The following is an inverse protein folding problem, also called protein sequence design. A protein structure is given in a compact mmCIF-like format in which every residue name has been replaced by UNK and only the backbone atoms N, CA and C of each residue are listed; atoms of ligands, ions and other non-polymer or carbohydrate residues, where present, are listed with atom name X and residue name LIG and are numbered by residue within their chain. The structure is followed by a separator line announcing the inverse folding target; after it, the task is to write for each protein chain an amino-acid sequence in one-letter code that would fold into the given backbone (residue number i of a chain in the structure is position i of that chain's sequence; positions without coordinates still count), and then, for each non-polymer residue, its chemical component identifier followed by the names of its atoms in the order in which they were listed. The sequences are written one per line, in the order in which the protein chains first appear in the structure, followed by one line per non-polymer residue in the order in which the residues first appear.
data_IF_567405902590
#
_entry.id   IF_567405902590
#
_cell.length_a   1.000
_cell.length_b   1.000
_cell.length_c   1.000
_cell.angle_alpha   90.00
_cell.angle_beta   90.00
_cell.angle_gamma   90.00
#
_symmetry.space_group_name_H-M   'P 1'
#
loop_
_entity.id
_entity.type
_entity.pdbx_description
1 polymer ?
#
# COMPACT_ATOMS: atom_id res chain seq x y z
N UNK A 1 46.94 -12.39 -65.16
CA UNK A 1 45.90 -12.82 -64.08
C UNK A 1 45.51 -12.48 -63.13
N UNK A 2 44.62 -11.48 -62.66
CA UNK A 2 44.28 -11.09 -61.39
C UNK A 2 43.42 -11.34 -60.75
N UNK A 3 43.65 -11.31 -59.37
CA UNK A 3 42.42 -12.14 -58.40
C UNK A 3 41.89 -11.12 -57.71
N UNK A 4 40.77 -10.63 -57.68
CA UNK A 4 40.03 -9.37 -57.04
C UNK A 4 39.59 -10.13 -55.80
N UNK A 5 39.83 -10.15 -54.69
CA UNK A 5 39.69 -10.24 -53.32
C UNK A 5 38.76 -9.61 -52.64
N UNK A 6 37.38 -9.64 -53.12
CA UNK A 6 36.46 -8.76 -51.97
C UNK A 6 35.92 -9.23 -50.36
N UNK A 7 36.82 -8.46 -49.77
CA UNK A 7 36.31 -8.98 -48.31
C UNK A 7 35.12 -8.09 -47.80
N UNK A 8 34.45 -8.58 -47.76
CA UNK A 8 33.23 -8.88 -47.02
C UNK A 8 33.37 -8.55 -45.52
N UNK A 9 33.42 -7.07 -45.27
CA UNK A 9 33.49 -7.28 -43.73
C UNK A 9 31.78 -6.88 -43.48
N UNK A 10 31.42 -8.00 -41.88
CA UNK A 10 29.91 -7.84 -41.30
C UNK A 10 30.01 -6.38 -40.68
N UNK A 11 29.00 -5.64 -41.20
CA UNK A 11 28.52 -4.36 -40.16
C UNK A 11 28.47 -4.27 -38.81
N UNK A 12 29.15 -4.14 -37.81
CA UNK A 12 28.62 -4.35 -36.53
C UNK A 12 27.65 -3.61 -36.26
N UNK A 13 26.30 -4.41 -35.95
CA UNK A 13 25.35 -3.37 -34.98
C UNK A 13 25.41 -2.81 -33.87
N UNK A 14 26.00 -1.57 -34.09
CA UNK A 14 26.09 -0.55 -33.12
C UNK A 14 24.60 -0.73 -31.93
N UNK A 15 24.57 -1.72 -31.65
CA UNK A 15 23.30 -1.21 -30.11
C UNK A 15 23.66 0.09 -29.48
N UNK A 16 22.52 0.56 -30.00
CA UNK A 16 22.22 2.11 -29.56
C UNK A 16 21.55 1.86 -28.26
N UNK A 17 22.18 2.06 -26.92
CA UNK A 17 21.31 1.48 -25.54
C UNK A 17 20.53 3.18 -25.57
N UNK A 18 19.00 2.95 -25.95
CA UNK A 18 18.21 4.21 -25.59
C UNK A 18 18.35 3.91 -23.81
N UNK A 19 18.40 5.28 -23.18
CA UNK A 19 18.51 5.11 -21.88
C UNK A 19 17.04 4.92 -21.56
N UNK A 20 16.46 3.72 -20.72
CA UNK A 20 15.22 3.65 -20.33
C UNK A 20 15.20 4.35 -18.96
N UNK A 21 15.11 5.49 -19.46
CA UNK A 21 14.49 6.58 -17.97
C UNK A 21 12.84 5.65 -17.87
N UNK A 22 13.01 5.71 -16.77
CA UNK A 22 12.45 4.67 -16.06
C UNK A 22 11.25 5.73 -15.35
N UNK A 23 9.85 5.94 -15.75
CA UNK A 23 9.52 7.37 -15.61
C UNK A 23 9.34 7.13 -14.30
N UNK A 24 9.97 8.14 -13.72
CA UNK A 24 9.31 9.19 -12.56
C UNK A 24 8.15 8.77 -12.08
N UNK A 25 7.60 8.33 -11.27
CA UNK A 25 6.26 8.18 -10.81
C UNK A 25 6.11 9.53 -9.89
N UNK A 26 6.18 10.66 -11.01
CA UNK A 26 5.66 12.04 -10.52
C UNK A 26 4.27 11.55 -9.49
N UNK A 27 4.23 11.44 -8.75
CA UNK A 27 3.04 11.76 -7.31
C UNK A 27 2.21 12.90 -8.39
N UNK A 28 1.44 12.28 -9.05
CA UNK A 28 0.62 13.50 -9.39
C UNK A 28 -0.26 13.64 -8.82
N UNK A 29 -0.33 15.10 -8.76
CA UNK A 29 -1.78 15.96 -7.54
C UNK A 29 -2.75 15.73 -7.72
N UNK A 30 -3.75 14.90 -7.56
CA UNK A 30 -5.10 15.20 -8.35
C UNK A 30 -6.03 16.61 -8.13
N UNK A 31 -5.44 17.46 -7.30
CA UNK A 31 -5.56 18.89 -6.78
C UNK A 31 -5.08 19.78 -8.29
N UNK A 32 -4.21 19.47 -8.40
CA UNK A 32 -3.75 20.45 -9.62
C UNK A 32 -4.20 20.13 -10.97
N UNK A 33 -4.82 19.21 -11.41
CA UNK A 33 -5.62 18.96 -12.64
C UNK A 33 -6.84 19.07 -12.70
N UNK A 34 -7.29 19.86 -11.81
CA UNK A 34 -8.58 20.43 -11.82
C UNK A 34 -8.89 21.81 -12.55
N UNK A 35 -7.64 22.65 -12.71
CA UNK A 35 -7.99 24.10 -13.13
C UNK A 35 -7.91 23.71 -15.20
N UNK A 36 -8.65 22.95 -15.20
CA UNK A 36 -9.17 22.17 -16.89
C UNK A 36 -10.35 21.53 -16.92
N UNK A 37 -11.96 21.91 -16.73
CA UNK A 37 -12.87 21.97 -16.82
C UNK A 37 -13.50 21.12 -18.20
N UNK A 38 -13.02 19.73 -17.69
CA UNK A 38 -13.69 18.80 -18.72
C UNK A 38 -13.45 17.25 -18.18
N UNK A 39 -14.67 16.27 -17.96
CA UNK A 39 -14.58 15.06 -17.36
C UNK A 39 -13.08 14.31 -17.68
N UNK A 40 -12.26 14.70 -16.86
CA UNK A 40 -11.40 13.61 -16.82
C UNK A 40 -11.98 12.69 -15.31
N UNK A 41 -12.10 11.49 -15.59
CA UNK A 41 -12.19 10.73 -14.44
C UNK A 41 -11.71 10.93 -13.51
N UNK A 42 -11.87 11.43 -12.36
CA UNK A 42 -10.90 10.62 -10.97
C UNK A 42 -9.54 9.92 -10.85
N UNK A 43 -8.68 9.92 -10.76
CA UNK A 43 -7.48 9.33 -10.81
C UNK A 43 -7.55 8.70 -9.47
N UNK A 44 -8.25 7.53 -8.89
CA UNK A 44 -8.19 6.70 -7.66
C UNK A 44 -6.66 6.74 -6.88
N UNK A 45 -6.18 6.76 -7.49
CA UNK A 45 -4.27 6.52 -6.86
C UNK A 45 -4.40 4.82 -6.14
N UNK A 46 -5.56 4.23 -6.87
CA UNK A 46 -5.31 2.76 -5.73
C UNK A 46 -4.15 2.16 -7.10
N UNK A 47 -3.88 0.69 -6.24
CA UNK A 47 -2.43 -0.10 -6.55
C UNK A 47 -3.72 -1.44 -7.39
N UNK A 48 -3.73 -1.95 -8.35
CA UNK A 48 -4.68 -2.73 -9.09
C UNK A 48 -4.27 -4.19 -8.16
N UNK A 49 -2.93 -4.10 -8.08
CA UNK A 49 -2.67 -5.79 -7.49
C UNK A 49 -3.16 -5.85 -6.20
N UNK A 50 -3.38 -4.62 -5.51
CA UNK A 50 -4.26 -4.91 -3.76
C UNK A 50 -5.95 -5.07 -4.16
N UNK A 51 -6.31 -6.11 -4.62
CA UNK A 51 -7.96 -6.69 -4.62
C UNK A 51 -7.58 -7.79 -3.44
N UNK A 52 -9.27 -7.70 -3.48
CA UNK A 52 -9.92 -9.00 -2.82
C UNK A 52 -9.20 -10.36 -2.85
N UNK A 53 -8.68 -10.68 -4.53
CA UNK A 53 -8.23 -11.96 -4.65
C UNK A 53 -6.88 -11.98 -4.53
N UNK A 54 -6.13 -10.89 -4.30
CA UNK A 54 -4.90 -10.98 -3.99
C UNK A 54 -4.54 -10.89 -2.36
N UNK A 55 -5.28 -10.69 -1.42
CA UNK A 55 -5.81 -10.44 -0.09
C UNK A 55 -5.46 -12.06 0.66
N UNK A 56 -4.68 -12.47 1.00
CA UNK A 56 -4.56 -14.06 2.08
C UNK A 56 -5.75 -13.80 3.17
N UNK A 57 -6.91 -14.49 3.23
CA UNK A 57 -7.81 -14.26 4.58
C UNK A 57 -7.27 -15.57 5.67
N UNK A 58 -6.94 -15.20 6.89
CA UNK A 58 -6.66 -16.12 8.13
C UNK A 58 -7.46 -15.89 9.36
N UNK A 59 -7.38 -16.17 10.11
CA UNK A 59 -7.89 -16.20 11.18
C UNK A 59 -7.44 -15.22 11.87
N UNK A 60 -6.17 -14.72 11.64
CA UNK A 60 -5.67 -13.55 12.38
C UNK A 60 -6.53 -11.79 11.34
N UNK A 61 -6.89 -12.28 10.93
CA UNK A 61 -7.80 -10.86 9.93
C UNK A 61 -9.12 -11.21 8.87
N UNK A 62 -9.61 -12.24 9.46
CA UNK A 62 -10.86 -12.70 9.17
C UNK A 62 -12.24 -12.01 9.65
N UNK A 63 -11.67 -10.93 10.92
CA UNK A 63 -12.76 -9.85 10.93
C UNK A 63 -12.92 -8.68 10.00
N UNK A 64 -11.53 -8.36 10.12
CA UNK A 64 -11.39 -7.17 9.25
C UNK A 64 -11.58 -7.33 7.45
N UNK A 65 -11.50 -8.44 6.81
CA UNK A 65 -11.33 -8.82 5.72
C UNK A 65 -13.31 -9.19 5.23
N UNK A 66 -13.66 -9.84 6.39
CA UNK A 66 -15.32 -10.14 6.46
C UNK A 66 -15.89 -8.24 6.59
N UNK A 67 -15.52 -7.95 7.39
CA UNK A 67 -16.11 -5.98 7.09
C UNK A 67 -16.18 -5.37 5.59
N UNK A 68 -14.46 -5.46 5.43
CA UNK A 68 -14.42 -4.72 4.38
C UNK A 68 -15.01 -5.75 3.18
N UNK A 69 -15.30 -6.78 3.09
CA UNK A 69 -16.38 -7.31 1.85
C UNK A 69 -17.81 -7.01 2.08
N UNK A 70 -18.32 -6.78 3.78
CA UNK A 70 -19.82 -6.09 3.47
C UNK A 70 -19.82 -4.47 3.45
N UNK A 71 -18.65 -4.10 3.05
CA UNK A 71 -19.12 -2.01 2.86
C UNK A 71 -19.09 -2.46 1.06
N UNK A 72 -18.26 -3.50 0.78
CA UNK A 72 -18.16 -3.38 -1.29
C UNK A 72 -19.47 -3.63 -1.25
N UNK A 73 -20.00 -5.27 -1.00
CA UNK A 73 -21.46 -5.33 -1.02
C UNK A 73 -22.53 -4.81 -1.07
N UNK A 74 -22.54 -4.10 0.49
CA UNK A 74 -23.67 -3.52 0.41
C UNK A 74 -23.36 -1.78 1.23
N UNK A 75 -22.86 -1.35 -0.26
CA UNK A 75 -22.59 0.59 0.28
C UNK A 75 -23.73 1.10 0.48
N UNK A 76 -24.60 0.99 0.55
CA UNK A 76 -25.81 2.10 1.24
C UNK A 76 -25.78 1.70 2.52
N UNK A 77 -25.12 0.60 3.15
CA UNK A 77 -25.29 0.36 4.80
C UNK A 77 -24.71 1.12 5.16
N UNK A 78 -24.37 2.16 6.25
CA UNK A 78 -23.51 3.32 6.90
C UNK A 78 -23.35 2.23 8.45
N UNK A 79 -22.97 1.00 8.58
CA UNK A 79 -23.18 0.78 9.86
C UNK A 79 -21.04 0.43 9.88
N UNK A 80 -20.95 0.50 9.06
CA UNK A 80 -19.11 0.43 9.34
C UNK A 80 -18.42 1.56 8.87
N UNK A 81 -19.32 2.72 8.31
CA UNK A 81 -19.18 3.99 8.01
C UNK A 81 -18.44 5.29 9.55
N UNK A 82 -17.24 5.59 9.94
CA UNK A 82 -16.27 5.24 9.03
C UNK A 82 -15.90 3.77 9.78
N UNK A 83 -14.48 3.09 8.96
CA UNK A 83 -14.12 2.08 9.07
C UNK A 83 -12.58 2.67 9.01
N UNK A 84 -11.96 2.16 10.66
CA UNK A 84 -10.81 2.26 11.32
C UNK A 84 -10.03 1.19 11.22
N UNK A 85 -9.01 0.71 10.86
CA UNK A 85 -8.66 -0.56 10.40
C UNK A 85 -6.93 0.25 11.28
N UNK A 86 -6.63 -0.79 12.24
CA UNK A 86 -5.09 -0.41 13.04
C UNK A 86 -4.30 -1.59 12.76
N UNK A 87 -3.02 -2.01 13.12
CA UNK A 87 -2.33 -2.85 13.36
C UNK A 87 -0.92 -2.34 13.46
N UNK A 88 0.17 -3.28 13.47
CA UNK A 88 1.50 -3.76 13.56
C UNK A 88 1.57 -3.07 12.10
N UNK A 89 2.75 -2.38 11.47
CA UNK A 89 3.44 -2.43 10.27
C UNK A 89 3.73 -3.73 9.45
N UNK A 90 2.72 -3.35 8.54
CA UNK A 90 3.39 -5.11 7.53
C UNK A 90 2.11 -5.71 7.54
N UNK A 91 1.17 -5.73 8.73
CA UNK A 91 0.28 -6.77 8.39
C UNK A 91 -0.93 -6.94 7.30
N UNK A 92 -0.50 -5.55 6.28
CA UNK A 92 -1.94 -5.98 4.84
C UNK A 92 -2.22 -4.84 5.37
N UNK A 93 -2.84 -3.71 5.84
CA UNK A 93 -3.60 -2.39 6.38
C UNK A 93 -3.67 -1.99 4.94
N UNK A 94 -2.90 -1.48 4.43
CA UNK A 94 -2.93 -0.75 3.06
C UNK A 94 -3.44 -2.20 2.19
N UNK A 95 -3.33 -2.85 1.75
CA UNK A 95 -3.97 -3.97 0.72
C UNK A 95 -5.25 -3.98 0.92
N UNK A 96 -6.19 -4.26 2.82
CA UNK A 96 -7.04 -4.39 2.60
C UNK A 96 -7.94 -3.44 2.35
N UNK A 97 -7.36 -2.05 2.81
CA UNK A 97 -8.15 -0.48 2.54
C UNK A 97 -8.13 -0.60 0.87
N UNK A 98 -7.25 -0.47 0.29
CA UNK A 98 -7.19 -0.56 -1.36
C UNK A 98 -8.08 -1.72 -1.65
N UNK A 99 -7.89 -2.93 -1.63
CA UNK A 99 -9.01 -3.80 -2.21
C UNK A 99 -10.48 -3.41 -1.96
N UNK A 100 -11.15 -2.32 -0.63
CA UNK A 100 -12.42 -2.08 -0.40
C UNK A 100 -12.48 -1.00 -1.81
N UNK A 101 -11.71 -0.03 -1.68
CA UNK A 101 -11.61 0.72 -2.97
C UNK A 101 -11.54 0.73 -4.29
N UNK A 102 -11.04 -0.80 -4.57
CA UNK A 102 -11.26 -1.49 -6.00
C UNK A 102 -12.44 -1.54 -6.01
N UNK A 103 -12.98 -2.69 -5.09
CA UNK A 103 -14.32 -3.34 -5.09
C UNK A 103 -15.37 -2.62 -5.18
N UNK A 104 -15.23 -1.84 -4.84
CA UNK A 104 -16.46 -0.53 -5.12
C UNK A 104 -16.71 0.25 -6.06
N UNK A 105 -15.66 0.28 -6.67
CA UNK A 105 -15.62 1.00 -8.41
C UNK A 105 -15.51 0.12 -9.36
N UNK A 106 -15.20 -1.09 -9.07
CA UNK A 106 -15.61 -2.75 -9.85
C UNK A 106 -17.50 -2.38 -10.17
N UNK A 107 -17.80 -2.38 -8.37
CA UNK A 107 -19.02 -2.69 -8.42
C UNK A 107 -19.97 -0.87 -9.36
N UNK A 108 -19.57 0.07 -8.89
CA UNK A 108 -19.95 1.34 -9.53
C UNK A 108 -18.71 2.13 -10.33
N UNK A 109 -18.56 2.30 -11.06
CA UNK A 109 -16.98 2.78 -11.92
C UNK A 109 -17.03 4.09 -11.71
N UNK A 110 -18.67 5.07 -12.01
CA UNK A 110 -18.94 6.31 -11.24
C UNK A 110 -18.33 7.18 -10.52
N UNK A 111 -18.18 5.97 -9.22
CA UNK A 111 -17.93 6.73 -7.62
C UNK A 111 -16.68 7.01 -8.05
N UNK A 112 -16.72 8.86 -6.93
CA UNK A 112 -15.40 9.11 -6.71
C UNK A 112 -14.40 8.60 -5.62
N UNK A 113 -13.99 7.50 -5.89
CA UNK A 113 -12.84 6.91 -4.88
C UNK A 113 -11.13 7.76 -4.88
N UNK A 114 -10.82 7.75 -4.07
CA UNK A 114 -9.99 8.21 -3.66
C UNK A 114 -8.94 7.64 -2.72
N UNK A 115 -7.70 7.28 -2.49
CA UNK A 115 -6.63 6.28 -1.46
C UNK A 115 -5.61 7.94 -1.74
N UNK A 116 -4.87 8.12 -0.58
CA UNK A 116 -3.77 8.77 -0.25
C UNK A 116 -3.59 8.43 0.99
N UNK A 117 -2.21 8.96 0.94
CA UNK A 117 -1.29 9.03 2.85
C UNK A 117 -2.07 9.95 3.37
N UNK A 118 -1.80 10.00 4.95
CA UNK A 118 -1.80 11.37 5.37
C UNK A 118 -0.75 12.05 5.02
N UNK A 119 0.50 11.88 4.99
CA UNK A 119 1.22 12.62 4.38
C UNK A 119 1.34 13.16 3.03
N UNK A 120 1.05 12.62 2.67
CA UNK A 120 0.29 12.78 0.81
C UNK A 120 -0.59 14.01 0.86
N UNK A 121 -1.83 14.24 1.98
CA UNK A 121 -2.59 15.47 2.21
C UNK A 121 -1.80 16.22 2.48
N UNK A 122 -1.12 15.79 3.84
CA UNK A 122 -0.28 17.21 4.10
C UNK A 122 0.11 17.86 3.15
N UNK A 123 1.18 17.23 2.20
CA UNK A 123 2.27 17.84 1.38
C UNK A 123 0.90 18.97 0.05
N UNK A 124 -0.45 18.71 -0.27
CA UNK A 124 -1.03 19.14 -0.80
C UNK A 124 -1.63 19.95 -0.34
N UNK A 125 -2.22 19.88 1.18
CA UNK A 125 -2.41 20.92 2.19
C UNK A 125 -1.77 21.98 1.80
N UNK A 126 -0.36 21.59 2.51
CA UNK A 126 0.11 22.93 2.89
C UNK A 126 0.97 23.53 1.36
N UNK A 127 0.84 22.71 0.14
CA UNK A 127 0.72 23.47 -1.29
C UNK A 127 -0.36 24.19 -1.70
N UNK A 128 -1.65 24.09 -1.05
CA UNK A 128 -3.04 24.94 -0.89
C UNK A 128 -2.59 26.21 -0.74
N UNK A 129 -1.83 25.69 0.90
CA UNK A 129 -1.98 27.29 1.88
C UNK A 129 -0.85 27.76 0.76
N UNK A 130 0.36 27.37 0.63
CA UNK A 130 1.30 28.30 -0.04
C UNK A 130 0.46 29.22 -1.09
N UNK A 131 -0.11 28.30 -1.68
CA UNK A 131 -0.82 29.14 -3.07
C UNK A 131 -2.37 30.10 -2.78
N UNK A 132 -2.71 29.68 -1.56
CA UNK A 132 -3.96 30.68 -1.47
C UNK A 132 -4.81 30.17 -2.20
N UNK A 133 -4.95 28.74 -2.24
CA UNK A 133 -5.82 27.59 -3.23
C UNK A 133 -6.42 26.71 -1.41
N UNK A 134 -6.92 27.18 -0.20
CA UNK A 134 -7.10 26.31 0.55
C UNK A 134 -8.88 25.94 0.29
N UNK A 135 -9.62 26.94 -0.24
CA UNK A 135 -11.10 26.40 -0.67
C UNK A 135 -11.07 25.43 -1.42
N UNK A 136 -10.13 25.22 -2.82
CA UNK A 136 -9.90 25.12 -3.65
C UNK A 136 -9.99 23.22 -3.30
N UNK A 137 -8.95 23.30 -2.62
CA UNK A 137 -8.85 21.82 -2.02
C UNK A 137 -9.66 21.24 -0.89
N UNK A 138 -10.40 21.94 -0.02
CA UNK A 138 -11.56 21.57 0.69
C UNK A 138 -12.59 20.67 -0.09
N UNK A 139 -12.65 21.89 -1.24
CA UNK A 139 -13.79 21.72 -2.08
C UNK A 139 -13.46 20.24 -2.99
N UNK A 140 -12.81 19.73 -3.31
CA UNK A 140 -12.48 19.03 -3.99
C UNK A 140 -12.19 18.18 -3.09
N UNK A 141 -11.65 17.95 -2.11
CA UNK A 141 -11.99 16.63 -0.95
C UNK A 141 -13.59 16.08 -0.58
N UNK A 142 -14.16 17.45 -0.30
CA UNK A 142 -15.80 17.10 -0.31
C UNK A 142 -17.03 16.38 -1.33
N UNK A 143 -16.01 16.67 -2.80
CA UNK A 143 -16.90 16.15 -3.41
C UNK A 143 -16.15 14.57 -3.78
N UNK A 144 -15.81 13.89 -2.77
CA UNK A 144 -15.41 12.26 -3.11
C UNK A 144 -16.48 11.78 -2.34
N UNK A 145 -16.68 10.45 -3.12
CA UNK A 145 -17.26 9.84 -2.17
C UNK A 145 -17.24 8.87 -1.77
N UNK A 146 -15.72 8.64 -2.05
CA UNK A 146 -15.23 7.17 -0.70
C UNK A 146 -13.75 7.76 -0.71
N UNK A 147 -13.30 8.47 0.56
CA UNK A 147 -11.84 8.58 1.04
C UNK A 147 -11.45 7.57 1.69
N UNK A 148 -10.11 7.26 1.06
CA UNK A 148 -9.34 6.07 1.71
C UNK A 148 -8.23 7.10 2.26
N UNK A 149 -7.87 7.01 3.46
CA UNK A 149 -6.37 7.52 4.20
C UNK A 149 -5.78 6.44 5.14
N UNK A 150 -4.78 6.71 4.05
CA UNK A 150 -3.27 5.44 4.63
C UNK A 150 -3.19 6.13 6.20
N UNK A 151 -1.86 5.50 7.10
CA UNK A 151 -1.40 5.79 7.67
C UNK A 151 -1.55 7.37 8.72
N UNK A 152 -2.88 7.57 9.21
CA UNK A 152 -3.30 8.50 9.93
C UNK A 152 -2.62 9.17 11.16
N UNK A 153 -1.97 8.30 11.69
CA UNK A 153 -0.71 9.23 12.69
C UNK A 153 0.62 9.52 12.50
N UNK A 154 0.40 9.82 11.04
CA UNK A 154 1.64 11.08 10.34
C UNK A 154 0.61 12.21 10.65
N UNK A 155 -0.67 12.29 10.89
CA UNK A 155 -1.21 13.53 11.55
C UNK A 155 -0.45 14.20 12.76
N UNK A 156 -0.31 13.62 13.25
CA UNK A 156 0.24 14.02 14.82
C UNK A 156 1.21 15.38 14.42
N UNK A 157 1.13 15.97 15.69
CA UNK A 157 1.39 17.08 16.22
C UNK A 157 1.14 18.75 14.59
N UNK A 158 0.08 18.23 13.80
CA UNK A 158 0.22 18.98 12.77
C UNK A 158 -1.52 19.31 12.57
N UNK A 159 -1.71 20.07 13.90
CA UNK A 159 -3.05 20.66 14.46
C UNK A 159 -3.65 21.43 12.61
N UNK A 160 -2.64 22.19 12.09
CA UNK A 160 -3.71 22.93 11.00
C UNK A 160 -4.21 21.82 9.89
N UNK A 161 -3.45 21.21 9.60
CA UNK A 161 -4.10 20.05 8.74
C UNK A 161 -4.77 19.13 9.82
N UNK A 162 -4.90 18.89 10.60
CA UNK A 162 -6.22 17.81 11.61
C UNK A 162 -6.86 18.70 11.59
N UNK A 163 -7.33 20.01 11.53
CA UNK A 163 -8.33 20.47 11.35
C UNK A 163 -9.15 20.81 10.21
N UNK A 164 -8.66 21.05 9.06
CA UNK A 164 -8.48 20.91 7.67
C UNK A 164 -9.22 19.56 7.14
N UNK A 165 -8.40 18.81 7.91
CA UNK A 165 -9.16 17.10 7.69
C UNK A 165 -10.12 16.72 8.92
N UNK A 166 -10.57 17.12 9.61
CA UNK A 166 -11.69 17.03 10.06
C UNK A 166 -13.02 17.71 10.01
N UNK A 167 -12.89 19.42 8.95
CA UNK A 167 -14.01 19.79 8.40
C UNK A 167 -14.20 18.89 7.26
N UNK A 168 -13.74 17.97 6.52
CA UNK A 168 -13.64 17.57 5.43
C UNK A 168 -14.11 15.97 5.60
N UNK A 169 -13.75 15.44 6.68
CA UNK A 169 -14.37 14.57 7.45
C UNK A 169 -15.86 14.66 8.09
N UNK A 170 -16.14 15.83 8.68
CA UNK A 170 -16.93 16.01 8.92
C UNK A 170 -18.37 16.15 7.70
N UNK A 171 -18.08 17.02 6.67
CA UNK A 171 -18.77 17.05 5.35
C UNK A 171 -19.10 15.59 4.46
N UNK A 172 -18.08 14.77 4.72
CA UNK A 172 -18.16 13.46 3.83
C UNK A 172 -18.97 12.65 4.75
N UNK A 173 -18.63 12.54 6.18
CA UNK A 173 -20.03 11.74 7.39
C UNK A 173 -21.13 11.99 6.86
N UNK A 174 -21.49 13.21 7.33
CA UNK A 174 -22.75 13.95 7.23
C UNK A 174 -23.63 13.76 5.59
N UNK A 175 -22.71 13.73 4.72
CA UNK A 175 -23.23 13.43 2.86
C UNK A 175 -23.16 11.71 3.30
N UNK A 176 -23.02 11.04 4.16
CA UNK A 176 -22.83 9.45 3.83
C UNK A 176 -22.19 8.85 3.19
N UNK A 177 -20.86 9.52 3.11
CA UNK A 177 -19.65 9.46 2.14
C UNK A 177 -19.25 8.58 3.12
N UNK A 178 -18.15 7.47 2.32
CA UNK A 178 -17.22 6.41 3.11
C UNK A 178 -16.01 6.60 3.37
N UNK A 179 -15.87 6.81 4.59
CA UNK A 179 -14.67 7.15 4.82
C UNK A 179 -14.01 5.95 5.53
N UNK A 180 -12.91 5.36 4.95
CA UNK A 180 -11.68 4.09 5.29
C UNK A 180 -10.07 4.89 5.87
N UNK A 181 -10.20 4.52 7.16
CA UNK A 181 -8.68 4.94 7.60
C UNK A 181 -7.70 4.26 8.05
N UNK A 182 -6.83 3.95 7.90
CA UNK A 182 -5.26 2.75 8.55
C UNK A 182 -4.86 3.68 9.36
N UNK A 183 -4.03 2.95 10.32
CA UNK A 183 -3.14 3.41 11.75
C UNK A 183 -2.08 2.38 12.07
N UNK A 184 -1.00 2.45 12.47
CA UNK A 184 -0.33 1.75 13.03
C UNK A 184 -0.80 1.43 14.48
N UNK A 185 -1.48 2.01 15.22
CA UNK A 185 -1.79 1.64 16.52
C UNK A 185 -3.34 2.26 16.43
N UNK A 186 -4.01 1.36 17.96
CA UNK A 186 -5.59 1.93 18.17
C UNK A 186 -5.57 3.57 18.53
N UNK A 187 -6.53 4.35 17.87
CA UNK A 187 -7.32 5.86 18.15
C UNK A 187 -6.41 6.51 19.88
N UNK A 188 -6.83 5.27 20.72
CA UNK A 188 -6.60 5.65 22.63
C UNK A 188 -4.92 5.48 22.94
N UNK A 189 -4.01 5.13 21.63
CA UNK A 189 -2.91 5.48 21.52
C UNK A 189 -1.83 6.42 21.00
N UNK A 190 -2.87 7.10 19.83
CA UNK A 190 -2.43 8.16 18.86
C UNK A 190 -2.27 9.68 19.43
N UNK A 191 -0.75 9.90 20.27
CA UNK A 191 -0.40 10.79 20.72
C UNK A 191 -0.53 12.15 19.73
N UNK A 192 -0.88 13.37 19.89
CA UNK A 192 -0.25 14.35 19.30
C UNK A 192 -1.75 14.29 18.22
N UNK A 193 -2.97 14.04 18.19
CA UNK A 193 -3.97 14.02 17.51
C UNK A 193 -4.82 14.59 18.67
N UNK A 194 -5.64 15.89 17.96
CA UNK A 194 -6.70 16.36 18.32
C UNK A 194 -7.43 15.43 18.90
N UNK A 195 -8.22 15.56 20.57
CA UNK A 195 -9.37 14.62 21.03
C UNK A 195 -11.06 14.35 19.94
N UNK A 196 -11.26 15.50 19.16
CA UNK A 196 -12.51 15.67 18.38
C UNK A 196 -11.98 14.69 17.38
N UNK A 197 -10.60 14.79 16.64
CA UNK A 197 -10.18 13.85 15.71
C UNK A 197 -10.35 12.27 16.16
N UNK A 198 -9.80 12.08 17.15
CA UNK A 198 -10.05 11.05 17.51
C UNK A 198 -11.27 10.33 17.70
N UNK A 199 -12.40 11.12 18.36
CA UNK A 199 -13.42 10.52 18.93
C UNK A 199 -14.20 10.64 17.40
N UNK A 200 -14.30 10.92 16.49
CA UNK A 200 -14.80 10.81 15.09
C UNK A 200 -13.73 9.27 14.33
N UNK A 201 -12.72 9.42 14.55
CA UNK A 201 -12.27 7.44 13.86
C UNK A 201 -12.74 6.57 14.78
N UNK A 202 -13.41 6.51 16.12
CA UNK A 202 -14.08 5.89 16.86
C UNK A 202 -15.46 5.84 16.68
N UNK A 203 -16.35 6.50 16.02
CA UNK A 203 -17.76 6.77 15.92
C UNK A 203 -17.98 5.36 15.51
N UNK A 204 -17.53 4.64 13.89
CA UNK A 204 -17.84 3.81 13.12
C UNK A 204 -17.42 2.38 14.11
N UNK A 205 -16.90 1.93 12.41
CA UNK A 205 -15.89 0.62 13.05
C UNK A 205 -14.46 0.65 13.42
N UNK A 206 -14.14 0.07 14.51
CA UNK A 206 -12.42 0.29 14.89
C UNK A 206 -12.40 -1.77 14.87
N UNK A 207 -10.90 -1.88 13.78
CA UNK A 207 -10.99 -3.27 13.75
C UNK A 207 -9.58 -3.56 13.92
N UNK A 208 -8.86 -4.09 14.34
CA UNK A 208 -7.49 -4.99 14.50
C UNK A 208 -7.20 -5.91 13.79
N UNK A 209 -6.14 -5.18 12.84
CA UNK A 209 -4.94 -6.38 12.24
C UNK A 209 -3.89 -6.92 12.84
N UNK A 210 -4.12 -8.04 13.59
CA UNK A 210 -3.11 -8.60 14.39
C UNK A 210 -2.01 -9.12 13.20
N UNK A 211 -0.97 -9.33 13.83
CA UNK A 211 0.10 -10.01 13.41
C UNK A 211 0.07 -11.59 12.64
N UNK A 212 0.56 -11.48 11.79
CA UNK A 212 -0.02 -12.68 10.67
C UNK A 212 0.47 -14.29 11.74
N UNK A 213 -0.64 -14.97 11.52
CA UNK A 213 -0.61 -16.62 12.05
C UNK A 213 0.22 -17.19 11.08
N UNK A 214 0.32 -18.68 11.54
CA UNK A 214 1.28 -19.76 10.95
C UNK A 214 0.31 -19.60 9.30
N UNK A 215 -0.69 -19.88 9.11
CA UNK A 215 -1.36 -20.23 8.13
C UNK A 215 -1.09 -18.85 6.82
N UNK A 216 -1.60 -17.64 7.61
CA UNK A 216 -1.61 -16.76 6.77
C UNK A 216 0.26 -16.80 6.21
N UNK A 217 1.15 -16.52 6.72
CA UNK A 217 2.66 -16.43 6.29
C UNK A 217 2.45 -17.23 5.44
N UNK A 218 2.27 -19.02 5.41
CA UNK A 218 2.60 -19.82 4.90
C UNK A 218 1.79 -19.64 3.08
N UNK A 219 0.36 -18.87 3.37
CA UNK A 219 -0.57 -18.77 2.27
C UNK A 219 0.27 -17.78 1.67
N UNK A 220 0.56 -16.58 2.19
CA UNK A 220 1.27 -15.55 1.49
C UNK A 220 2.62 -15.71 0.58
N UNK A 221 3.45 -16.87 1.41
CA UNK A 221 4.63 -17.35 0.35
C UNK A 221 4.34 -17.93 -0.57
N UNK A 222 3.54 -18.74 -0.82
CA UNK A 222 2.83 -20.00 -1.58
C UNK A 222 2.02 -19.19 -2.76
N UNK A 223 1.53 -18.20 -2.60
CA UNK A 223 1.03 -16.71 -3.47
C UNK A 223 1.65 -16.50 -3.96
N UNK A 224 2.81 -15.81 -3.17
CA UNK A 224 4.00 -15.00 -4.05
C UNK A 224 5.06 -15.82 -5.13
N UNK A 225 4.78 -17.23 -4.47
CA UNK A 225 5.09 -18.11 -5.50
C UNK A 225 4.66 -18.72 -6.87
N UNK A 226 3.25 -18.54 -6.41
CA UNK A 226 2.12 -19.16 -7.90
C UNK A 226 2.31 -17.64 -8.94
N UNK A 227 2.22 -16.73 -8.31
CA UNK A 227 2.20 -15.50 -8.87
C UNK A 227 3.45 -14.82 -10.09
N UNK A 228 4.29 -15.60 -9.29
CA UNK A 228 6.08 -15.94 -10.07
C UNK A 228 6.08 -17.11 -11.03
N UNK A 229 5.19 -18.39 -10.95
CA UNK A 229 5.16 -18.97 -11.68
C UNK A 229 6.25 -20.08 -10.76
N UNK A 230 6.09 -20.01 -10.00
CA UNK A 230 7.79 -20.56 -9.60
C UNK A 230 7.23 -21.85 -8.78
N UNK A 231 7.04 -23.32 -8.99
CA UNK A 231 7.08 -24.43 -7.90
C UNK A 231 8.11 -24.15 -6.81
N UNK A 232 7.96 -24.13 -5.50
CA UNK A 232 8.56 -23.89 -4.08
C UNK A 232 8.23 -24.99 -3.19
N UNK A 233 9.63 -26.33 -2.87
CA UNK A 233 9.19 -27.54 -1.94
C UNK A 233 8.89 -26.84 -0.55
N UNK A 234 7.91 -27.65 -0.12
CA UNK A 234 6.67 -27.80 1.64
C UNK A 234 8.06 -27.54 2.42
N UNK A 235 8.36 -27.80 2.36
CA UNK A 235 9.70 -28.06 3.82
C UNK A 235 10.38 -26.49 3.65
N UNK A 236 10.73 -25.24 2.14
CA UNK A 236 11.24 -24.28 2.22
C UNK A 236 9.97 -23.41 3.09
N UNK A 237 8.82 -23.60 2.63
CA UNK A 237 7.17 -23.21 2.86
C UNK A 237 7.73 -22.89 4.10
N UNK A 238 7.16 -24.17 4.75
CA UNK A 238 7.24 -24.22 6.28
C UNK A 238 8.85 -23.42 7.03
N UNK A 239 9.32 -23.75 6.45
CA UNK A 239 10.67 -22.92 6.90
C UNK A 239 10.50 -21.69 7.59
N UNK A 240 10.23 -21.04 6.26
CA UNK A 240 10.16 -19.23 5.69
C UNK A 240 9.01 -19.04 7.02
N UNK A 241 7.75 -19.75 6.89
CA UNK A 241 6.43 -19.30 7.77
C UNK A 241 6.64 -19.72 9.09
N UNK A 242 7.81 -20.30 9.92
CA UNK A 242 8.20 -20.38 11.14
C UNK A 242 9.09 -19.41 11.76
N UNK A 243 9.93 -19.37 10.90
CA UNK A 243 11.02 -18.25 11.08
C UNK A 243 10.33 -17.01 10.85
N UNK A 244 9.84 -16.49 10.26
CA UNK A 244 9.08 -14.98 10.03
C UNK A 244 8.19 -14.71 10.64
N UNK A 245 8.17 -13.89 11.72
CA UNK A 245 7.10 -14.09 12.15
C UNK A 245 6.36 -12.72 12.41
N UNK A 246 6.83 -11.82 12.45
CA UNK A 246 6.82 -10.36 12.58
C UNK A 246 5.40 -9.19 11.62
N UNK A 247 5.97 -9.70 10.11
CA UNK A 247 5.30 -9.04 9.08
C UNK A 247 4.83 -9.56 7.63
N UNK A 248 4.38 -9.34 7.16
CA UNK A 248 3.83 -10.06 5.51
C UNK A 248 5.30 -9.35 4.66
N UNK A 249 5.34 -8.16 4.51
CA UNK A 249 6.48 -7.64 3.85
C UNK A 249 7.86 -8.30 3.87
N UNK A 250 8.24 -8.66 5.16
CA UNK A 250 9.28 -9.54 5.77
C UNK A 250 9.17 -10.87 4.56
N UNK A 251 8.34 -11.60 4.49
CA UNK A 251 7.68 -12.66 3.84
C UNK A 251 8.16 -12.65 2.49
N UNK A 252 7.50 -11.42 1.71
CA UNK A 252 7.69 -10.61 0.26
C UNK A 252 9.54 -10.85 0.40
N UNK A 253 9.84 -10.09 1.10
CA UNK A 253 11.47 -10.01 1.43
C UNK A 253 12.22 -10.89 1.10
N UNK A 254 12.03 -11.90 1.73
CA UNK A 254 12.59 -13.02 1.73
C UNK A 254 12.20 -13.78 0.72
N UNK A 255 11.11 -13.91 0.31
CA UNK A 255 10.64 -14.60 -1.59
C UNK A 255 11.23 -13.93 -2.22
N UNK A 256 11.77 -12.75 -2.29
CA UNK A 256 12.28 -11.64 -3.34
C UNK A 256 13.91 -12.76 -3.40
N UNK A 257 14.34 -12.25 -2.50
CA UNK A 257 16.23 -12.69 -2.21
C UNK A 257 15.97 -14.34 -2.00
N UNK A 258 15.37 -15.27 -2.26
CA UNK A 258 15.21 -16.58 -2.60
C UNK A 258 15.51 -16.71 -3.87
N UNK A 259 14.05 -16.18 -4.72
CA UNK A 259 14.32 -15.75 -6.28
C UNK A 259 15.78 -15.47 -6.57
N UNK A 260 16.28 -14.33 -6.19
CA UNK A 260 17.34 -13.61 -6.53
C UNK A 260 18.45 -14.74 -6.45
N UNK A 261 18.93 -14.92 -5.07
CA UNK A 261 20.25 -15.81 -5.05
C UNK A 261 19.96 -17.38 -5.98
N UNK A 262 18.59 -17.99 -6.03
CA UNK A 262 18.40 -19.10 -7.38
C UNK A 262 18.94 -18.53 -8.33
N UNK A 263 18.34 -17.71 -8.69
CA UNK A 263 18.53 -16.98 -10.66
C UNK A 263 20.09 -17.21 -10.30
N UNK A 264 20.80 -15.98 -10.11
CA UNK A 264 22.14 -15.73 -9.78
C UNK A 264 22.50 -16.18 -9.87
N UNK A 265 22.98 -17.58 -8.46
CA UNK A 265 24.03 -17.94 -8.53
C UNK A 265 23.66 -19.43 -8.94
N UNK A 266 22.59 -19.71 -10.06
CA UNK A 266 21.83 -21.19 -10.30
C UNK A 266 21.88 -22.11 -9.04
N UNK A 267 21.81 -21.68 -8.16
CA UNK A 267 21.32 -22.70 -6.70
C UNK A 267 19.76 -23.16 -7.17
N UNK A 268 20.13 -24.39 -6.60
CA UNK A 268 18.69 -25.44 -6.05
C UNK A 268 18.15 -24.11 -4.91
N UNK A 269 17.02 -24.26 -5.14
CA UNK A 269 15.84 -23.86 -3.86
C UNK A 269 15.90 -25.31 -2.90
N UNK A 270 16.63 -24.85 -1.72
CA UNK A 270 16.95 -25.88 -0.36
C UNK A 270 16.69 -25.13 0.48
N UNK A 271 16.34 -25.63 1.80
CA UNK A 271 16.11 -25.17 3.25
C UNK A 271 17.67 -24.57 4.09
N UNK A 272 18.33 -24.64 3.39
CA UNK A 272 19.71 -24.40 3.29
C UNK A 272 19.87 -22.67 2.43
N UNK A 273 19.53 -23.03 1.36
CA UNK A 273 19.30 -21.72 0.88
C UNK A 273 18.45 -20.78 1.61
N UNK A 274 17.45 -21.22 2.15
CA UNK A 274 16.51 -20.17 3.23
C UNK A 274 17.30 -20.03 4.18
N UNK A 275 17.57 -21.03 5.15
CA UNK A 275 18.10 -21.06 6.09
C UNK A 275 19.28 -19.38 5.95
N UNK A 276 20.41 -19.62 5.05
CA UNK A 276 21.09 -18.36 4.36
C UNK A 276 20.94 -16.92 4.49
N UNK A 277 19.40 -16.75 3.55
CA UNK A 277 18.71 -15.76 3.24
C UNK A 277 18.23 -15.36 4.30
N UNK A 278 17.59 -15.80 5.27
CA UNK A 278 16.83 -15.39 6.82
C UNK A 278 18.04 -15.13 7.71
N UNK A 279 19.19 -15.53 7.73
CA UNK A 279 20.01 -15.06 8.04
C UNK A 279 21.13 -13.99 8.17
N UNK A 280 21.27 -13.66 6.84
CA UNK A 280 21.70 -12.50 6.40
C UNK A 280 20.76 -11.22 6.43
N UNK A 281 19.16 -11.52 6.18
CA UNK A 281 17.98 -10.49 6.90
C UNK A 281 18.17 -9.92 7.91
N UNK A 282 18.08 -11.19 8.75
CA UNK A 282 18.30 -10.46 10.70
C UNK A 282 19.85 -9.53 11.01
N UNK A 283 20.57 -9.83 10.01
CA UNK A 283 21.98 -8.98 10.32
C UNK A 283 21.67 -8.25 9.93
N UNK A 284 21.48 -7.79 8.67
CA UNK A 284 20.82 -6.17 8.25
C UNK A 284 20.09 -5.72 8.77
N UNK A 285 18.95 -6.33 9.83
CA UNK A 285 17.90 -5.33 10.15
C UNK A 285 18.57 -5.02 11.91
N UNK A 286 18.84 -5.96 12.38
CA UNK A 286 19.94 -5.17 13.55
C UNK A 286 21.13 -4.05 12.83
N UNK A 287 21.90 -4.01 12.08
CA UNK A 287 22.46 -2.61 11.84
C UNK A 287 22.10 -1.64 11.41
N UNK A 288 20.72 -1.83 11.04
CA UNK A 288 20.29 -0.34 10.93
C UNK A 288 19.66 -0.09 12.37
N UNK A 289 19.41 -0.55 13.34
CA UNK A 289 19.08 0.04 14.56
C UNK A 289 20.46 0.40 15.37
N UNK A 290 21.59 -0.26 14.99
CA UNK A 290 22.84 0.43 15.82
C UNK A 290 23.13 1.82 15.49
N UNK A 291 22.73 2.53 14.10
CA UNK A 291 23.35 3.48 13.61
C UNK A 291 22.02 4.82 14.07
N UNK A 292 21.12 4.53 14.53
CA UNK A 292 20.07 5.07 15.30
C UNK A 292 20.57 5.74 16.67
N UNK A 293 21.34 5.20 16.88
CA UNK A 293 21.67 5.98 18.76
C UNK A 293 22.78 6.88 18.62
N UNK A 294 23.28 7.61 17.86
CA UNK A 294 24.29 8.16 17.66
C UNK A 294 23.97 9.51 17.25
N UNK A 295 22.92 10.62 17.65
CA UNK A 295 23.07 12.20 17.61
C UNK A 295 22.77 12.59 18.53
#
# INVERSE_FOLDING_TARGET
YSYDIVKDVPESHVITQVPHKSPAVQEMNPFVQQDRFSSVALDSQLNPIYTFENYCESKSNKLAFTIANAIVRHPEKQTFNPMFIFGPTGVGKTHLIQAIGIGMKEENPDLRVLYLSARTFESQYTTAVRNNKVNDFINFYQSIDMLIMDDVQEFAGKTATQNTFFHIFNHLHNKQRHLILSCDCPPSELDGMEPRLLSRFTWGMTVELSSPDYELRRNVFLKKALQAGVEIPEDIVDYVAENVKDNVREIEGVFVSLMAHSTALNLPLTVDLARNVLSNSVKMSRCQVTFGVFV
#
